data_IF_327978833639
#
_entry.id   IF_327978833639
#
_cell.length_a   1.000
_cell.length_b   1.000
_cell.length_c   1.000
_cell.angle_alpha   90.00
_cell.angle_beta   90.00
_cell.angle_gamma   90.00
#
_symmetry.space_group_name_H-M   'P 1'
#
loop_
_entity.id
_entity.type
_entity.pdbx_description
1 polymer ?
#
# COMPACT_ATOMS: atom_id res chain seq x y z
N UNK A 1 -4.85 29.57 -17.05
CA UNK A 1 -5.07 29.84 -15.66
C UNK A 1 -6.07 28.43 -15.06
N UNK A 2 -7.23 27.68 -15.30
CA UNK A 2 -7.81 26.89 -15.08
C UNK A 2 -6.73 25.57 -15.29
N UNK A 3 -5.59 25.30 -15.87
CA UNK A 3 -5.00 24.13 -15.53
C UNK A 3 -4.04 24.24 -14.28
N UNK A 4 -3.60 25.23 -14.20
CA UNK A 4 -2.91 26.05 -13.15
C UNK A 4 -3.30 25.74 -11.72
N UNK A 5 -4.76 26.42 -11.48
CA UNK A 5 -5.58 26.06 -10.54
C UNK A 5 -5.57 24.44 -9.89
N UNK A 6 -5.88 23.85 -10.74
CA UNK A 6 -6.00 22.20 -11.01
C UNK A 6 -4.96 22.05 -10.73
N UNK A 7 -3.90 21.61 -10.93
CA UNK A 7 -2.73 21.10 -10.67
C UNK A 7 -2.07 21.98 -9.16
N UNK A 8 -2.40 22.79 -9.01
CA UNK A 8 -2.51 23.47 -7.37
C UNK A 8 -3.29 22.79 -6.32
N UNK A 9 -4.29 22.58 -6.70
CA UNK A 9 -5.35 21.75 -5.92
C UNK A 9 -4.97 20.31 -5.71
N UNK A 10 -4.52 19.64 -6.79
CA UNK A 10 -3.98 18.41 -6.87
C UNK A 10 -2.70 18.27 -6.01
N UNK A 11 -1.57 19.16 -6.57
CA UNK A 11 -0.62 19.04 -5.19
C UNK A 11 -1.01 19.21 -3.61
N UNK A 12 -1.95 20.44 -3.18
CA UNK A 12 -2.59 20.37 -2.09
C UNK A 12 -3.40 18.75 -1.78
N UNK A 13 -4.27 18.22 -2.30
CA UNK A 13 -4.68 16.83 -1.86
C UNK A 13 -3.62 16.11 -1.64
N UNK A 14 -2.40 15.66 -2.52
CA UNK A 14 -1.69 15.41 -2.49
C UNK A 14 -1.11 14.89 -0.97
N UNK A 15 -0.37 16.24 -0.96
CA UNK A 15 0.11 16.70 0.22
C UNK A 15 -0.47 16.46 1.31
N UNK A 16 -1.79 16.66 1.78
CA UNK A 16 -2.53 16.36 2.74
C UNK A 16 -2.32 14.61 3.01
N UNK A 17 -3.09 14.08 1.73
CA UNK A 17 -3.04 12.39 1.71
C UNK A 17 -1.63 12.53 2.56
N UNK A 18 -0.49 12.28 1.82
CA UNK A 18 0.41 11.77 1.70
C UNK A 18 0.97 12.15 3.38
N UNK A 19 0.74 13.32 3.95
CA UNK A 19 0.88 13.81 5.42
C UNK A 19 -0.15 12.45 6.88
N UNK A 20 -1.30 12.30 5.79
CA UNK A 20 -1.98 11.64 6.55
C UNK A 20 -1.36 9.90 6.79
N UNK A 21 -0.86 9.39 5.65
CA UNK A 21 -0.12 8.48 5.50
C UNK A 21 1.11 8.48 6.12
N UNK A 22 1.88 9.20 6.02
CA UNK A 22 3.31 9.21 6.79
C UNK A 22 2.59 9.17 8.60
N UNK A 23 1.72 10.06 8.68
CA UNK A 23 1.33 9.46 10.53
C UNK A 23 0.77 8.60 10.75
N UNK A 24 -0.11 7.80 10.05
CA UNK A 24 -0.52 6.25 10.18
C UNK A 24 0.08 5.38 10.13
N UNK A 25 1.22 5.79 9.46
CA UNK A 25 2.77 4.71 8.77
C UNK A 25 3.38 4.50 10.69
N UNK A 26 3.40 5.63 11.17
CA UNK A 26 3.96 6.44 12.32
C UNK A 26 2.88 5.37 13.70
N UNK A 27 1.84 5.75 13.26
CA UNK A 27 1.18 5.01 14.30
C UNK A 27 0.77 3.69 14.32
N UNK A 28 0.76 3.12 13.09
CA UNK A 28 1.14 1.46 12.86
C UNK A 28 2.50 0.95 13.65
N UNK A 29 3.46 1.40 13.50
CA UNK A 29 4.07 0.42 14.14
C UNK A 29 4.66 1.17 16.02
N UNK A 30 4.27 2.76 15.85
CA UNK A 30 4.13 3.03 17.65
C UNK A 30 3.40 2.17 18.46
N UNK A 31 2.25 1.63 18.13
CA UNK A 31 0.79 1.46 18.58
C UNK A 31 1.31 0.30 19.26
N UNK A 32 1.23 0.02 20.47
CA UNK A 32 1.33 -1.57 21.26
C UNK A 32 0.00 -2.53 21.00
N UNK A 33 -1.15 -2.24 20.47
CA UNK A 33 -2.12 -2.73 19.96
C UNK A 33 -2.05 -3.19 18.81
N UNK A 34 -2.44 -4.80 18.50
CA UNK A 34 -2.28 -5.25 17.11
C UNK A 34 -3.56 -4.74 16.13
N UNK A 35 -4.44 -4.82 17.04
CA UNK A 35 -5.89 -4.04 16.32
C UNK A 35 -6.09 -2.65 16.28
N UNK A 36 -5.61 -1.81 16.55
CA UNK A 36 -5.34 -0.60 16.64
C UNK A 36 -4.33 -0.11 15.59
N UNK A 37 -3.43 -1.03 15.44
CA UNK A 37 -1.99 -0.63 14.29
C UNK A 37 -2.62 -1.29 13.03
N UNK A 38 -3.39 -2.50 13.10
CA UNK A 38 -4.16 -2.59 11.69
C UNK A 38 -5.00 -1.84 11.08
N UNK A 39 -5.92 -1.00 11.84
CA UNK A 39 -6.97 0.02 11.62
C UNK A 39 -5.95 1.54 10.73
N UNK A 40 -4.77 1.18 11.61
CA UNK A 40 -3.98 2.42 11.25
C UNK A 40 -3.49 2.61 9.98
N UNK A 41 -3.04 0.70 9.47
CA UNK A 41 -2.39 0.66 8.27
C UNK A 41 -3.71 0.64 7.38
N UNK A 42 -4.99 0.32 7.61
CA UNK A 42 -6.57 0.51 6.39
C UNK A 42 -5.73 1.86 5.96
N UNK A 43 -6.00 3.29 7.21
CA UNK A 43 -5.94 4.24 6.82
C UNK A 43 -4.86 4.50 5.92
N UNK A 44 -3.48 4.06 5.92
CA UNK A 44 -2.40 4.26 4.88
C UNK A 44 -2.90 3.80 3.57
N UNK A 45 -3.53 2.73 3.73
CA UNK A 45 -3.80 1.75 2.33
C UNK A 45 -5.19 2.34 1.45
N UNK A 46 -6.05 3.20 2.20
CA UNK A 46 -7.03 3.98 1.88
C UNK A 46 -6.42 5.13 1.04
N UNK A 47 -5.20 6.12 1.90
CA UNK A 47 -4.40 6.85 1.58
C UNK A 47 -3.75 6.58 -0.04
N UNK A 48 -3.13 5.50 -0.13
CA UNK A 48 -2.64 4.66 -1.63
C UNK A 48 -3.71 5.06 -2.37
N UNK A 49 -5.06 4.34 -2.24
CA UNK A 49 -6.07 4.55 -3.33
C UNK A 49 -6.40 5.89 -3.33
N UNK A 50 -6.57 6.56 -2.51
CA UNK A 50 -6.88 8.26 -2.72
C UNK A 50 -5.83 8.72 -4.09
N UNK A 51 -4.11 8.25 -3.59
CA UNK A 51 -3.30 8.87 -4.70
C UNK A 51 -3.54 8.41 -5.69
N UNK A 52 -3.94 7.51 -5.48
CA UNK A 52 -4.21 6.28 -7.39
C UNK A 52 -4.99 7.34 -8.41
N UNK A 53 -5.59 7.05 -7.63
CA UNK A 53 -7.25 8.44 -7.76
C UNK A 53 -6.68 9.91 -8.52
N UNK A 54 -5.74 10.64 -7.63
CA UNK A 54 -5.27 11.80 -8.07
C UNK A 54 -4.42 11.51 -9.14
N UNK A 55 -3.54 10.02 -9.31
CA UNK A 55 -2.85 10.10 -10.51
C UNK A 55 -3.61 9.23 -11.75
N UNK A 56 -5.01 9.68 -11.62
CA UNK A 56 -5.85 9.07 -12.41
C UNK A 56 -6.33 7.41 -13.34
N UNK A 57 -5.89 6.61 -11.83
CA UNK A 57 -4.93 5.64 -11.85
C UNK A 57 -6.69 4.45 -11.22
N UNK A 58 -7.20 4.71 -12.30
CA UNK A 58 -8.76 4.38 -11.02
C UNK A 58 -9.07 2.91 -11.02
N UNK A 59 -8.47 1.95 -12.27
CA UNK A 59 -8.52 0.56 -12.08
C UNK A 59 -7.54 0.01 -10.59
N UNK A 60 -6.74 0.81 -10.23
CA UNK A 60 -5.58 -0.19 -9.53
C UNK A 60 -6.23 1.01 -8.14
N UNK A 61 -6.73 1.69 -8.10
CA UNK A 61 -7.56 2.56 -6.50
C UNK A 61 -8.57 1.49 -6.00
N UNK A 62 -9.75 0.98 -7.18
CA UNK A 62 -10.45 0.33 -6.92
C UNK A 62 -9.90 -1.31 -6.20
N UNK A 63 -9.03 -2.08 -6.96
CA UNK A 63 -8.85 -2.78 -6.68
C UNK A 63 -7.80 -3.03 -5.57
N UNK A 64 -7.60 -1.55 -5.21
CA UNK A 64 -6.67 -1.49 -3.75
C UNK A 64 -7.35 -1.33 -2.84
N UNK A 65 -8.69 -0.71 -2.92
CA UNK A 65 -10.09 -1.18 -2.00
C UNK A 65 -10.40 -2.54 -1.55
N UNK A 66 -10.73 -2.70 -3.15
CA UNK A 66 -11.03 -4.25 -3.25
C UNK A 66 -10.18 -5.25 -2.40
N UNK A 67 -9.09 -5.54 -3.02
CA UNK A 67 -8.24 -6.52 -2.45
C UNK A 67 -7.69 -6.06 -1.21
N UNK A 68 -6.99 -5.17 -1.23
CA UNK A 68 -6.31 -5.07 0.46
C UNK A 68 -6.58 -4.40 1.78
N UNK A 69 -7.87 -3.60 1.26
CA UNK A 69 -8.67 -2.87 2.11
C UNK A 69 -9.60 -3.70 2.65
N UNK A 70 -10.36 -4.24 1.21
CA UNK A 70 -11.52 -5.58 1.75
C UNK A 70 -11.45 -6.99 2.03
N UNK A 71 -10.31 -7.61 1.55
CA UNK A 71 -10.14 -8.81 1.82
C UNK A 71 -8.90 -8.99 2.80
N UNK A 72 -7.58 -8.51 2.37
CA UNK A 72 -6.60 -9.03 3.13
C UNK A 72 -6.51 -7.95 4.46
N UNK A 73 -7.22 -6.95 4.43
CA UNK A 73 -6.79 -6.34 6.28
C UNK A 73 -8.08 -6.88 6.79
N UNK A 74 -8.97 -7.47 6.40
CA UNK A 74 -10.48 -7.96 6.76
C UNK A 74 -10.21 -9.33 7.42
N UNK A 75 -9.31 -10.19 6.53
CA UNK A 75 -8.26 -11.60 6.73
C UNK A 75 -7.78 -11.13 7.76
N UNK A 76 -6.82 -10.30 7.73
CA UNK A 76 -5.46 -9.68 8.88
C UNK A 76 -6.29 -9.49 10.12
N UNK A 77 -7.35 -8.59 10.46
CA UNK A 77 -8.41 -8.53 11.37
C UNK A 77 -8.74 -10.00 12.27
N UNK A 78 -9.74 -10.04 11.38
CA UNK A 78 -10.15 -11.78 11.74
C UNK A 78 -8.67 -12.16 12.12
N UNK A 79 -8.03 -12.71 11.72
CA UNK A 79 -7.26 -13.69 12.18
C UNK A 79 -6.27 -13.06 13.36
N UNK A 80 -5.81 -12.00 13.46
CA UNK A 80 -5.36 -11.18 14.65
C UNK A 80 -6.45 -11.01 15.51
N UNK A 81 -7.74 -10.69 15.78
CA UNK A 81 -8.37 -11.06 16.38
C UNK A 81 -9.05 -12.83 17.12
N UNK A 82 -8.63 -13.58 16.77
CA UNK A 82 -8.88 -15.16 16.86
C UNK A 82 -7.36 -15.99 17.13
N UNK A 83 -6.32 -15.69 17.02
CA UNK A 83 -5.24 -15.41 17.56
C UNK A 83 -5.30 -15.02 18.75
N UNK A 84 -5.20 -15.55 20.08
CA UNK A 84 -4.64 -15.00 21.40
C UNK A 84 -4.06 -13.86 21.60
N UNK A 85 -3.66 -12.71 20.16
CA UNK A 85 -3.01 -11.85 20.39
C UNK A 85 -4.22 -10.55 21.81
N UNK A 86 -3.22 -10.73 23.18
CA UNK A 86 -4.01 -10.42 24.49
C UNK A 86 -4.26 -8.62 23.82
N UNK A 87 -5.75 -8.55 24.01
CA UNK A 87 -6.38 -7.53 23.45
C UNK A 87 -6.14 -6.32 24.66
N UNK A 88 -5.22 -5.63 24.64
CA UNK A 88 -4.81 -4.79 25.45
C UNK A 88 -2.41 -4.02 24.98
N UNK A 89 -2.59 -3.45 25.77
CA UNK A 89 -1.22 -3.21 25.55
C UNK A 89 -0.15 -3.96 26.07
N UNK A 90 0.90 -4.32 24.67
CA UNK A 90 2.18 -5.71 25.13
C UNK A 90 3.05 -4.13 25.25
N UNK A 91 4.12 -4.80 26.56
CA UNK A 91 5.32 -4.09 26.69
C UNK A 91 6.27 -4.80 26.14
N UNK A 92 5.69 -5.77 25.40
CA UNK A 92 7.24 -6.56 24.66
C UNK A 92 7.17 -6.72 23.47
N UNK A 93 6.41 -5.82 22.66
CA UNK A 93 6.47 -5.74 20.77
C UNK A 93 7.36 -4.95 20.19
N UNK A 94 8.28 -4.10 21.17
CA UNK A 94 9.33 -3.15 20.37
C UNK A 94 10.70 -4.09 21.13
N UNK A 95 11.57 -4.09 19.93
CA UNK A 95 12.73 -4.47 20.03
C UNK A 95 13.68 -3.57 20.62
N UNK A 96 14.09 -4.06 21.85
CA UNK A 96 14.87 -3.08 22.84
C UNK A 96 16.32 -2.90 21.70
N UNK A 97 16.21 -2.92 20.97
CA UNK A 97 17.95 -2.77 20.09
C UNK A 97 17.43 -1.59 18.95
N UNK A 98 16.12 -0.91 18.70
CA UNK A 98 15.42 -0.40 17.81
C UNK A 98 16.24 1.04 17.66
N UNK A 99 17.26 1.45 18.04
CA UNK A 99 18.03 2.88 18.31
C UNK A 99 18.99 2.08 17.16
N UNK A 100 19.23 0.75 16.82
CA UNK A 100 20.42 -0.06 15.95
C UNK A 100 19.35 0.64 14.50
N UNK A 101 18.05 -0.36 14.43
CA UNK A 101 17.32 0.42 13.13
C UNK A 101 17.56 1.78 12.59
N UNK A 102 16.93 2.69 13.24
CA UNK A 102 17.37 4.19 13.02
C UNK A 102 18.36 4.62 11.99
N UNK A 103 19.57 4.32 12.23
CA UNK A 103 20.98 4.89 11.26
C UNK A 103 20.47 3.67 9.74
N UNK A 104 20.15 2.27 9.82
CA UNK A 104 19.66 2.07 8.66
C UNK A 104 18.23 2.62 8.07
N UNK A 105 17.54 2.80 8.39
CA UNK A 105 16.18 3.32 8.08
C UNK A 105 16.74 4.86 7.38
N UNK A 106 17.84 5.65 7.97
CA UNK A 106 17.95 6.79 7.54
C UNK A 106 18.75 6.64 6.39
N UNK A 107 19.88 6.15 6.54
CA UNK A 107 20.53 5.53 5.39
C UNK A 107 19.66 5.11 3.91
N UNK A 108 18.74 3.91 4.46
CA UNK A 108 17.68 4.03 3.25
C UNK A 108 16.95 4.87 2.93
N UNK A 109 16.41 5.94 3.75
CA UNK A 109 15.55 6.88 3.04
C UNK A 109 16.75 7.87 2.15
N UNK A 110 17.53 8.09 2.40
CA UNK A 110 18.88 9.10 2.28
C UNK A 110 19.27 8.53 0.50
N UNK A 111 19.43 6.99 0.38
CA UNK A 111 19.56 6.89 -1.11
C UNK A 111 18.31 6.37 -1.43
N UNK A 112 17.14 6.34 -1.18
CA UNK A 112 16.25 6.50 -2.11
C UNK A 112 16.18 8.03 -2.52
N UNK A 113 16.11 9.25 -1.45
CA UNK A 113 15.64 10.32 -1.76
C UNK A 113 17.48 11.00 -2.75
N UNK A 114 18.41 10.60 -2.84
CA UNK A 114 19.23 10.63 -3.97
C UNK A 114 19.17 9.89 -5.09
N UNK A 115 18.17 8.82 -4.95
CA UNK A 115 18.08 8.17 -6.50
C UNK A 115 16.95 8.63 -7.32
N UNK A 116 16.19 8.99 -6.36
CA UNK A 116 14.61 9.85 -7.12
C UNK A 116 15.10 11.21 -7.45
N UNK A 117 16.01 11.86 -6.92
CA UNK A 117 16.38 13.16 -7.28
C UNK A 117 17.45 12.82 -8.49
N UNK A 118 18.01 11.89 -8.41
CA UNK A 118 19.08 11.74 -10.24
C UNK A 118 18.55 11.06 -10.80
N UNK A 119 17.48 10.68 -10.84
CA UNK A 119 16.44 9.87 -11.36
C UNK A 119 15.41 10.71 -12.46
N UNK A 120 14.95 11.27 -11.38
CA UNK A 120 14.09 12.45 -11.68
C UNK A 120 14.31 14.10 -12.05
N UNK A 121 14.66 14.37 -11.08
CA UNK A 121 15.48 15.68 -10.80
C UNK A 121 14.42 16.58 -11.12
N UNK A 122 13.92 17.92 -11.80
CA UNK A 122 13.03 18.84 -11.98
C UNK A 122 12.32 18.53 -12.90
N UNK A 123 11.95 17.04 -13.57
CA UNK A 123 10.63 16.98 -14.41
C UNK A 123 9.56 16.94 -14.02
N UNK A 124 8.53 17.44 -14.57
CA UNK A 124 7.32 17.37 -14.10
C UNK A 124 6.19 16.58 -14.89
N UNK A 125 5.05 16.31 -14.27
CA UNK A 125 4.25 15.59 -14.86
C UNK A 125 3.96 16.17 -15.82
N UNK A 126 3.55 15.46 -17.26
CA UNK A 126 2.86 16.19 -18.30
C UNK A 126 1.22 16.74 -17.88
N UNK A 127 1.38 17.56 -18.43
CA UNK A 127 0.01 18.50 -18.48
C UNK A 127 -1.05 17.63 -18.96
N UNK A 128 -1.08 17.18 -20.25
CA UNK A 128 -2.01 16.37 -20.54
C UNK A 128 -1.25 14.64 -21.00
N UNK A 129 -1.21 14.42 -19.10
CA UNK A 129 -0.96 12.74 -19.56
C UNK A 129 -1.86 12.16 -20.08
N UNK A 130 -2.08 11.39 -21.17
CA UNK A 130 -3.33 10.52 -21.58
C UNK A 130 -4.15 9.68 -20.53
N UNK A 131 -5.36 9.95 -20.12
CA UNK A 131 -6.20 8.32 -19.12
C UNK A 131 -5.90 7.30 -19.63
N UNK A 132 -5.43 6.81 -18.45
CA UNK A 132 -4.96 4.92 -18.91
C UNK A 132 -6.21 4.23 -18.46
N UNK A 133 -7.14 4.38 -19.61
CA UNK A 133 -8.48 3.12 -19.35
C UNK A 133 -8.14 1.73 -19.46
N UNK A 134 -9.23 0.97 -18.73
CA UNK A 134 -9.18 0.18 -18.10
C UNK A 134 -8.64 -1.02 -19.50
N UNK A 135 -9.43 -0.71 -20.73
CA UNK A 135 -9.05 -1.38 -21.95
C UNK A 135 -7.65 -1.81 -22.55
N UNK A 136 -7.05 -0.22 -21.88
CA UNK A 136 -4.86 -0.29 -22.42
C UNK A 136 -4.66 -1.40 -20.88
N UNK A 137 -5.11 -1.14 -20.06
CA UNK A 137 -4.77 -2.50 -19.10
C UNK A 137 -5.03 -3.79 -19.61
N UNK A 138 -6.10 -3.95 -20.27
CA UNK A 138 -6.78 -5.45 -20.10
C UNK A 138 -5.98 -6.02 -21.08
N UNK A 139 -5.99 -5.26 -22.53
CA UNK A 139 -4.52 -5.42 -23.81
C UNK A 139 -3.32 -5.42 -22.85
N UNK A 140 -2.70 -4.90 -22.59
CA UNK A 140 -1.50 -5.22 -21.48
C UNK A 140 -1.45 -6.72 -21.22
N UNK A 141 -2.38 -6.68 -19.91
CA UNK A 141 -2.24 -7.90 -19.37
C UNK A 141 -2.91 -9.55 -20.52
N UNK A 142 -3.66 -9.57 -21.40
CA UNK A 142 -3.54 -10.54 -22.14
C UNK A 142 -2.76 -10.68 -23.17
N UNK A 143 -1.84 -9.31 -23.74
CA UNK A 143 -0.82 -9.48 -24.67
C UNK A 143 0.33 -9.49 -24.06
N UNK A 144 1.20 -8.49 -23.69
CA UNK A 144 2.56 -9.14 -23.33
C UNK A 144 2.44 -9.08 -21.93
N UNK A 145 2.08 -9.52 -20.96
CA UNK A 145 1.73 -9.80 -19.52
C UNK A 145 0.85 -11.43 -19.71
N UNK A 146 0.74 -11.70 -20.20
CA UNK A 146 -0.25 -13.22 -20.77
C UNK A 146 0.51 -14.33 -19.63
N UNK A 147 2.11 -14.39 -20.09
CA UNK A 147 2.39 -15.20 -18.97
C UNK A 147 2.85 -15.22 -17.79
N UNK A 148 3.02 -13.94 -17.45
CA UNK A 148 2.98 -13.55 -15.80
C UNK A 148 1.22 -13.81 -15.09
N UNK A 149 0.39 -13.46 -15.91
CA UNK A 149 -1.11 -14.09 -15.71
C UNK A 149 -1.66 -15.00 -15.71
N UNK A 150 -1.06 -15.63 -16.43
CA UNK A 150 -1.21 -17.45 -16.22
C UNK A 150 -0.12 -17.92 -14.84
N UNK A 151 0.85 -17.61 -15.11
CA UNK A 151 1.46 -18.14 -13.42
C UNK A 151 1.00 -17.90 -12.49
N UNK A 152 0.57 -16.89 -12.16
CA UNK A 152 -0.11 -16.01 -11.28
C UNK A 152 -1.48 -16.89 -10.94
N UNK A 153 -2.39 -17.46 -11.96
CA UNK A 153 -3.50 -18.32 -11.85
C UNK A 153 -3.02 -19.80 -10.96
N UNK A 154 -2.05 -20.19 -11.39
CA UNK A 154 -1.20 -21.29 -10.24
C UNK A 154 -0.92 -21.17 -9.18
N UNK A 155 -0.16 -19.37 -8.49
CA UNK A 155 0.27 -19.03 -7.61
C UNK A 155 -1.25 -19.02 -6.94
N UNK A 156 -2.12 -18.76 -6.89
CA UNK A 156 -3.89 -18.72 -6.15
C UNK A 156 -3.98 -19.72 -6.26
N UNK A 157 -3.98 -20.82 -7.35
CA UNK A 157 -4.18 -22.28 -6.77
C UNK A 157 -3.63 -22.80 -6.01
N UNK A 158 -2.28 -22.36 -5.85
CA UNK A 158 -1.46 -23.37 -4.60
C UNK A 158 -1.59 -22.67 -3.34
N UNK A 159 -1.69 -21.29 -3.60
CA UNK A 159 -2.21 -20.96 -2.55
C UNK A 159 -3.55 -21.32 -1.74
N UNK A 160 -4.76 -21.30 -1.97
CA UNK A 160 -5.90 -21.87 -1.93
C UNK A 160 -5.48 -23.43 -1.55
N UNK A 161 -5.20 -24.20 -2.01
CA UNK A 161 -4.94 -25.59 -1.61
C UNK A 161 -3.97 -25.72 -0.13
N UNK A 162 -2.97 -25.00 -0.01
CA UNK A 162 -2.21 -24.58 0.81
C UNK A 162 -2.69 -23.92 1.98
N UNK A 163 -3.96 -23.03 1.82
CA UNK A 163 -4.56 -22.50 3.08
C UNK A 163 -5.63 -23.90 3.57
N UNK A 164 -6.18 -24.11 3.07
CA UNK A 164 -7.10 -25.47 3.21
C UNK A 164 -6.54 -26.75 3.89
N UNK A 165 -5.02 -27.16 3.32
CA UNK A 165 -4.56 -28.39 3.96
C UNK A 165 -3.91 -27.93 4.98
N UNK A 166 -3.56 -26.38 5.25
CA UNK A 166 -2.97 -25.96 6.58
C UNK A 166 -4.57 -25.93 7.51
N UNK A 167 -5.65 -25.44 7.42
CA UNK A 167 -6.50 -25.12 8.06
C UNK A 167 -7.49 -26.53 8.60
N UNK A 168 -7.69 -27.68 7.71
CA UNK A 168 -8.26 -28.53 8.11
C UNK A 168 -7.24 -29.30 9.26
N UNK A 169 -8.50 -29.85 10.10
CA UNK A 169 -7.87 -30.38 11.81
C UNK A 169 -7.95 -31.80 11.32
N UNK A 170 -7.45 -32.59 10.48
CA UNK A 170 -7.71 -34.26 10.54
C UNK A 170 -6.04 -34.17 10.33
#
# INVERSE_FOLDING_TARGET
MFASDLLIAQNIGFFIIAALMVAGALRVVTTSNVVHAALWLVVVLAGAAAQYVLLAAEFVAVTQVLVYIGAVMVLFLFGTMLTRARIGAESDLNNKNWFVGLPVALTLLAAMLIALRDGFGNEKLPADAPLVSTQVLSDQIFGPYLLPFWALSFVLLAAVIGAIVLARRD
#
